data_IF_938491474638
#
_entry.id   IF_938491474638
#
_cell.length_a   1.000
_cell.length_b   1.000
_cell.length_c   1.000
_cell.angle_alpha   90.00
_cell.angle_beta   90.00
_cell.angle_gamma   90.00
#
_symmetry.space_group_name_H-M   'P 1'
#
loop_
_entity.id
_entity.type
_entity.pdbx_description
1 polymer ?
#
# COMPACT_ATOMS: atom_id res chain seq x y z
N UNK A 1 26.23 2.30 3.41
CA UNK A 1 25.34 1.51 2.50
C UNK A 1 24.37 2.88 2.91
N UNK A 2 23.44 3.53 1.80
CA UNK A 2 22.42 3.97 1.88
C UNK A 2 20.70 3.23 2.26
N UNK A 3 20.67 4.28 3.45
CA UNK A 3 19.37 3.90 4.10
C UNK A 3 18.14 3.98 3.35
N UNK A 4 17.17 2.85 3.20
CA UNK A 4 15.63 2.73 2.03
C UNK A 4 14.71 3.03 2.92
N UNK A 5 14.72 4.77 2.86
CA UNK A 5 13.83 5.90 3.62
C UNK A 5 12.47 5.74 2.63
N UNK A 6 11.33 5.18 3.15
CA UNK A 6 10.48 5.57 3.16
C UNK A 6 10.31 6.71 3.69
N UNK A 7 9.11 7.93 3.15
CA UNK A 7 8.84 9.38 3.92
C UNK A 7 6.88 9.23 3.22
N UNK A 8 6.26 9.31 4.64
CA UNK A 8 4.84 9.43 4.55
C UNK A 8 4.75 10.50 5.24
N UNK A 9 3.92 10.91 4.40
CA UNK A 9 3.20 12.31 4.85
C UNK A 9 1.84 11.67 5.18
N UNK A 10 1.51 12.01 6.38
CA UNK A 10 0.17 11.76 6.48
C UNK A 10 -0.68 13.14 6.83
N UNK A 11 -1.37 14.29 6.23
CA UNK A 11 -1.51 15.60 6.27
C UNK A 11 -0.64 16.07 6.43
N UNK A 12 -0.52 17.01 7.56
CA UNK A 12 0.96 18.11 7.77
C UNK A 12 2.20 17.34 8.15
N UNK A 13 1.65 15.88 8.87
CA UNK A 13 3.18 15.13 9.79
C UNK A 13 3.85 14.65 8.69
N UNK A 14 5.19 14.39 8.67
CA UNK A 14 5.84 13.42 7.62
C UNK A 14 6.98 12.69 8.68
N UNK A 15 6.33 11.10 8.60
CA UNK A 15 7.14 10.35 9.29
C UNK A 15 8.22 9.50 8.31
N UNK A 16 9.46 9.14 8.91
CA UNK A 16 10.64 8.57 8.36
C UNK A 16 10.23 6.95 8.47
N UNK A 17 9.71 6.44 8.11
CA UNK A 17 10.01 4.93 8.54
C UNK A 17 11.20 4.54 8.16
N UNK A 18 11.98 3.70 9.75
CA UNK A 18 13.29 3.52 9.93
C UNK A 18 13.71 2.29 9.04
N UNK A 19 12.60 1.23 9.02
CA UNK A 19 13.59 0.03 8.11
C UNK A 19 12.32 -0.67 7.17
N UNK A 20 12.52 -1.30 6.10
CA UNK A 20 12.28 -2.57 5.11
C UNK A 20 13.27 -3.69 5.32
N UNK A 21 12.28 -5.29 4.73
CA UNK A 21 12.80 -5.90 4.58
C UNK A 21 12.63 -6.03 3.12
N UNK A 22 13.98 -6.64 2.42
CA UNK A 22 14.20 -6.44 0.91
C UNK A 22 14.92 -5.43 0.64
N UNK A 23 15.55 -5.73 -1.28
CA UNK A 23 16.79 -4.87 -1.52
C UNK A 23 16.51 -3.57 -2.29
N UNK A 24 17.40 -2.77 -1.76
CA UNK A 24 17.34 -1.55 -1.90
C UNK A 24 16.83 -0.83 -3.25
N UNK A 25 15.79 -0.56 -2.76
CA UNK A 25 14.64 0.00 -4.44
C UNK A 25 14.75 1.90 -4.22
N UNK A 26 14.62 2.47 -4.64
CA UNK A 26 15.03 3.96 -4.91
C UNK A 26 14.03 4.60 -2.96
N UNK A 27 14.13 5.44 -3.17
CA UNK A 27 13.55 6.35 -2.05
C UNK A 27 11.71 6.64 -2.34
N UNK A 28 11.01 6.39 -1.75
CA UNK A 28 9.85 6.11 -1.63
C UNK A 28 9.09 7.65 -1.01
N UNK A 29 8.20 8.09 -1.53
CA UNK A 29 7.46 9.06 -0.66
C UNK A 29 6.22 8.72 -0.99
N UNK A 30 5.30 8.64 0.12
CA UNK A 30 3.80 8.11 0.33
C UNK A 30 3.01 9.40 0.76
N UNK A 31 2.45 9.97 0.65
CA UNK A 31 1.46 10.76 0.73
C UNK A 31 0.01 9.94 1.15
N UNK A 32 -0.20 9.87 1.93
CA UNK A 32 -1.60 9.44 2.75
C UNK A 32 -2.78 10.43 2.29
N UNK A 33 -3.53 10.65 1.65
CA UNK A 33 -4.56 11.41 1.35
C UNK A 33 -5.96 10.56 2.18
N UNK A 34 -7.06 10.14 1.69
CA UNK A 34 -8.53 9.94 1.88
C UNK A 34 -8.45 8.72 2.84
N UNK A 35 -9.10 8.83 4.60
CA UNK A 35 -9.26 7.79 5.12
C UNK A 35 -10.74 7.01 4.17
N UNK A 36 -10.82 5.62 3.97
CA UNK A 36 -11.61 4.93 3.38
C UNK A 36 -12.43 4.26 4.87
N UNK A 37 -11.69 3.46 5.79
CA UNK A 37 -12.44 2.98 6.00
C UNK A 37 -11.43 1.62 7.36
N UNK A 38 -12.01 2.00 8.84
CA UNK A 38 -11.06 1.30 9.70
C UNK A 38 -9.12 1.57 9.43
N UNK A 39 -8.59 0.99 9.46
CA UNK A 39 -7.22 0.90 9.07
C UNK A 39 -6.93 0.94 7.28
N UNK A 40 -7.40 1.46 6.91
CA UNK A 40 -7.53 1.66 4.83
C UNK A 40 -7.31 3.15 4.70
N UNK A 41 -6.74 3.46 3.84
CA UNK A 41 -6.47 4.70 2.89
C UNK A 41 -5.82 5.00 1.92
N UNK A 42 -6.55 6.41 1.27
CA UNK A 42 -5.46 6.11 -0.49
C UNK A 42 -4.42 6.85 0.05
N UNK A 43 -3.60 6.39 -0.87
CA UNK A 43 -2.21 7.61 -0.63
C UNK A 43 -1.78 7.87 -2.59
N UNK A 44 -0.81 8.69 -2.79
CA UNK A 44 0.02 8.74 -3.72
C UNK A 44 1.32 7.79 -3.45
N UNK A 45 1.87 7.19 -4.41
CA UNK A 45 3.22 7.03 -4.52
C UNK A 45 4.09 8.16 -5.27
N UNK A 46 4.97 8.98 -4.69
CA UNK A 46 6.49 9.55 -5.40
C UNK A 46 7.12 8.86 -5.19
N UNK A 47 8.07 8.44 -6.83
CA UNK A 47 8.89 7.92 -6.47
C UNK A 47 9.78 9.29 -7.15
N UNK A 48 11.84 9.13 -6.65
CA UNK A 48 12.50 10.16 -6.78
C UNK A 48 12.64 10.15 -8.03
N UNK A 49 12.60 9.14 -9.17
CA UNK A 49 12.95 8.93 -10.64
C UNK A 49 11.34 9.34 -11.25
N UNK A 50 11.96 10.37 -12.45
CA UNK A 50 11.14 10.71 -13.21
C UNK A 50 10.01 9.64 -14.12
N UNK A 51 10.36 8.86 -14.27
CA UNK A 51 9.87 7.50 -14.74
C UNK A 51 9.06 6.56 -14.13
N UNK A 52 8.66 6.43 -12.44
CA UNK A 52 7.42 5.82 -12.20
C UNK A 52 6.09 6.39 -12.50
N UNK A 53 5.41 6.07 -12.69
CA UNK A 53 4.01 6.35 -12.75
C UNK A 53 3.75 6.59 -11.54
N UNK A 54 3.25 8.04 -11.41
CA UNK A 54 2.59 8.35 -10.20
C UNK A 54 1.28 7.41 -9.70
N UNK A 55 1.63 6.50 -9.00
CA UNK A 55 0.37 5.20 -8.81
C UNK A 55 -0.32 6.09 -7.65
N UNK A 56 -1.72 5.47 -7.98
CA UNK A 56 -2.56 6.22 -6.58
C UNK A 56 -2.83 4.25 -6.19
N UNK A 57 -2.64 4.58 -4.74
CA UNK A 57 -2.32 3.14 -4.05
C UNK A 57 -3.51 2.84 -2.63
N UNK A 58 -3.45 2.32 -2.00
CA UNK A 58 -4.31 1.88 -1.00
C UNK A 58 -3.04 1.33 0.00
N UNK A 59 -3.04 1.90 1.24
CA UNK A 59 -2.46 2.24 2.39
C UNK A 59 -3.19 1.27 3.66
N UNK A 60 -2.69 -0.13 4.34
CA UNK A 60 -3.66 -0.51 5.55
C UNK A 60 -2.47 0.00 6.74
N UNK A 61 -2.87 0.67 7.45
CA UNK A 61 -1.38 1.25 8.67
C UNK A 61 -2.11 0.91 9.75
N UNK A 62 -1.31 0.20 10.95
CA UNK A 62 -1.55 -0.04 12.15
C UNK A 62 -0.82 0.02 13.31
N UNK A 63 -0.93 0.74 14.45
CA UNK A 63 -0.10 1.17 15.73
C UNK A 63 0.20 0.26 16.90
N UNK A 64 -1.52 -0.59 16.47
CA UNK A 64 -1.45 -1.93 17.34
C UNK A 64 -0.77 -3.26 17.19
N UNK A 65 -0.50 -3.82 17.88
CA UNK A 65 0.44 -4.53 17.84
C UNK A 65 -0.34 -6.24 17.14
N UNK A 66 -1.96 -6.29 17.65
CA UNK A 66 -2.65 -7.04 16.66
C UNK A 66 -2.88 -6.75 15.28
N UNK A 67 -2.70 -6.05 14.63
CA UNK A 67 -3.28 -5.17 13.25
C UNK A 67 -1.50 -5.51 13.14
N UNK A 68 -0.61 -4.83 13.32
CA UNK A 68 0.96 -5.22 13.20
C UNK A 68 0.90 -6.81 12.79
N UNK A 69 0.47 -7.75 13.54
CA UNK A 69 0.66 -9.03 13.18
C UNK A 69 -0.36 -9.47 11.71
N UNK A 70 -2.10 -9.02 12.28
CA UNK A 70 -2.65 -8.96 10.83
C UNK A 70 -1.97 -8.58 9.70
N UNK A 71 -1.43 -7.35 9.93
CA UNK A 71 -0.92 -6.98 8.24
C UNK A 71 0.08 -7.46 7.80
N UNK A 72 1.36 -7.90 9.32
CA UNK A 72 2.21 -9.14 8.26
C UNK A 72 1.70 -10.47 8.21
N UNK A 73 1.05 -11.16 8.56
CA UNK A 73 0.11 -12.26 8.41
C UNK A 73 -0.74 -12.14 6.61
N UNK A 74 -1.16 -11.09 6.70
CA UNK A 74 -1.86 -10.66 5.47
C UNK A 74 -0.70 -10.13 4.14
N UNK A 75 0.37 -10.03 4.36
CA UNK A 75 1.47 -9.97 3.50
C UNK A 75 2.08 -10.72 2.90
N UNK A 76 1.90 -11.99 4.42
CA UNK A 76 2.98 -13.37 3.65
C UNK A 76 1.38 -14.03 3.06
N UNK A 77 0.34 -13.79 2.29
CA UNK A 77 -0.91 -14.71 1.76
C UNK A 77 -0.79 -14.10 0.68
N UNK A 78 -0.10 -12.67 0.37
CA UNK A 78 0.10 -12.00 -0.85
C UNK A 78 1.05 -12.56 -1.36
N UNK A 79 2.22 -12.89 -0.49
CA UNK A 79 3.98 -13.05 -0.97
C UNK A 79 3.87 -14.42 -1.75
N UNK A 80 3.07 -15.48 -0.76
CA UNK A 80 3.50 -16.91 -0.91
C UNK A 80 2.45 -17.44 -1.59
N UNK A 81 0.62 -17.28 -1.09
CA UNK A 81 -0.53 -17.42 -1.41
C UNK A 81 -1.20 -17.33 -2.99
N UNK A 82 -1.10 -15.91 -2.93
CA UNK A 82 -1.82 -14.97 -3.98
C UNK A 82 -0.69 -14.55 -4.66
N UNK A 83 0.73 -14.76 -4.78
CA UNK A 83 1.38 -14.44 -6.08
C UNK A 83 1.57 -14.11 -7.52
N UNK A 84 0.76 -15.54 -7.76
CA UNK A 84 0.14 -15.61 -9.17
C UNK A 84 -1.12 -14.96 -9.92
N UNK A 85 -1.87 -14.34 -8.44
CA UNK A 85 -2.77 -13.71 -8.88
C UNK A 85 -3.26 -12.47 -9.05
N UNK A 86 -1.84 -11.83 -8.27
CA UNK A 86 -1.78 -9.91 -8.27
C UNK A 86 -1.55 -9.66 -9.40
N UNK A 87 -2.20 -8.09 -9.59
CA UNK A 87 -2.48 -7.73 -10.74
C UNK A 87 -3.27 -8.01 -11.92
N UNK A 88 -4.54 -9.49 -11.35
CA UNK A 88 -5.04 -10.21 -12.27
C UNK A 88 -6.68 -9.91 -11.53
N UNK A 89 -6.05 -10.64 -10.50
CA UNK A 89 -8.09 -10.93 -9.97
C UNK A 89 -7.37 -10.57 -8.56
N UNK A 90 -6.48 -10.25 -7.98
CA UNK A 90 -6.54 -9.33 -6.75
C UNK A 90 -5.43 -8.52 -6.45
N UNK A 91 -5.01 -7.20 -6.11
CA UNK A 91 -4.50 -6.00 -6.02
C UNK A 91 -3.05 -7.05 -6.14
N UNK A 92 -2.24 -6.00 -6.91
CA UNK A 92 -0.31 -6.17 -6.27
C UNK A 92 -0.74 -5.53 -4.85
N UNK A 93 0.44 -6.61 -4.61
CA UNK A 93 0.86 -6.14 -2.66
C UNK A 93 2.43 -5.29 -3.58
N UNK A 94 2.34 -3.87 -3.00
CA UNK A 94 3.47 -3.39 -3.50
C UNK A 94 4.81 -3.76 -2.61
N UNK A 95 4.41 -3.78 -0.78
CA UNK A 95 5.29 -4.49 -0.01
C UNK A 95 4.61 -4.19 1.25
N UNK A 96 5.69 -4.18 2.48
CA UNK A 96 5.04 -4.17 4.18
C UNK A 96 6.45 -3.55 4.25
N UNK A 97 5.71 -2.02 5.37
CA UNK A 97 6.90 -1.32 5.69
C UNK A 97 6.65 -1.73 7.49
N UNK A 98 7.88 -1.64 8.35
CA UNK A 98 7.64 -1.49 9.42
C UNK A 98 8.27 -0.42 10.25
N UNK A 99 7.34 0.49 10.94
CA UNK A 99 8.72 1.69 11.36
C UNK A 99 8.05 1.80 12.85
N UNK A 100 9.35 2.93 13.91
CA UNK A 100 9.03 3.41 14.65
C UNK A 100 9.12 4.63 14.94
N UNK A 101 7.67 5.09 14.80
CA UNK A 101 7.79 6.84 15.15
C UNK A 101 7.41 7.27 16.33
N UNK A 102 7.54 8.58 16.30
CA UNK A 102 6.86 9.22 18.09
C UNK A 102 5.63 8.77 18.52
N UNK A 103 4.99 8.54 17.22
CA UNK A 103 3.69 7.78 18.25
C UNK A 103 4.24 5.84 18.87
N UNK A 104 5.34 5.54 18.10
CA UNK A 104 5.50 4.30 18.72
C UNK A 104 5.96 3.11 17.30
N UNK A 105 5.27 2.16 17.58
CA UNK A 105 5.68 0.76 16.39
C UNK A 105 4.57 1.02 15.50
N UNK A 106 4.63 0.72 14.41
CA UNK A 106 3.86 0.84 13.39
C UNK A 106 4.42 -0.32 12.12
N UNK A 107 2.96 -0.15 11.45
CA UNK A 107 3.09 -1.29 10.56
C UNK A 107 2.21 -0.64 9.49
N UNK A 108 2.90 -0.92 7.53
CA UNK A 108 2.38 -0.38 6.88
C UNK A 108 2.35 -0.96 5.50
N UNK A 109 1.04 -1.62 5.20
CA UNK A 109 1.23 -2.36 3.37
C UNK A 109 0.34 -1.58 2.62
N UNK A 110 1.12 -1.67 1.56
CA UNK A 110 1.00 -0.78 0.37
C UNK A 110 0.27 -1.99 -0.60
N UNK A 111 -0.32 -1.09 -1.37
CA UNK A 111 -1.38 -2.03 -2.02
C UNK A 111 -1.67 -1.19 -3.26
N UNK A 112 -1.75 -1.84 -4.80
CA UNK A 112 -2.51 -1.10 -5.55
C UNK A 112 -3.78 -0.76 -5.54
N UNK A 113 -3.82 -0.22 -6.34
CA UNK A 113 -5.12 0.59 -5.93
C UNK A 113 -6.05 0.38 -7.46
N UNK A 114 -6.99 -0.86 -6.52
CA UNK A 114 -7.72 -0.95 -8.12
C UNK A 114 -9.08 0.02 -8.39
N UNK A 115 -9.04 0.21 -9.94
CA UNK A 115 -10.14 1.10 -10.05
C UNK A 115 -11.09 0.15 -10.27
N UNK A 116 -12.34 -0.16 -10.22
CA UNK A 116 -13.17 -1.04 -10.78
C UNK A 116 -13.22 -0.11 -12.58
N UNK A 117 -13.02 -0.72 -13.30
CA UNK A 117 -13.20 -0.70 -15.11
C UNK A 117 -14.82 -0.24 -15.07
N UNK A 118 -15.23 1.08 -15.31
CA UNK A 118 -16.96 1.15 -15.51
C UNK A 118 -16.85 -0.59 -16.47
N UNK A 119 -17.70 -1.48 -15.50
CA UNK A 119 -18.44 -2.24 -16.07
C UNK A 119 -19.35 -1.46 -17.19
N UNK A 120 -19.95 -1.69 -18.58
CA UNK A 120 -20.66 -1.11 -19.12
C UNK A 120 -21.51 -2.28 -18.68
N UNK A 121 -22.23 -2.67 -17.92
CA UNK A 121 -23.67 -3.34 -17.96
C UNK A 121 -24.30 -3.36 -19.45
N UNK A 122 -24.06 -4.05 -20.34
CA UNK A 122 -24.90 -4.09 -21.45
C UNK A 122 -25.77 -5.14 -21.14
N UNK A 123 -26.88 -3.85 -20.54
CA UNK A 123 -28.39 -4.96 -20.12
C UNK A 123 -28.71 -5.72 -21.64
N UNK A 124 -28.04 -6.50 -21.77
CA UNK A 124 -28.86 -7.48 -22.92
C UNK A 124 -30.02 -8.36 -22.55
N UNK A 125 -31.36 -7.30 -22.21
CA UNK A 125 -32.44 -7.59 -22.40
C UNK A 125 -32.60 -8.46 -23.52
N UNK A 126 -32.21 -9.90 -23.19
CA UNK A 126 -32.69 -10.88 -24.16
C UNK A 126 -33.86 -11.75 -23.45
N UNK A 127 -35.16 -11.66 -24.26
CA UNK A 127 -36.37 -12.64 -24.15
C UNK A 127 -36.66 -12.89 -22.97
N UNK A 128 -37.90 -12.94 -22.81
CA UNK A 128 -39.32 -13.36 -23.66
C UNK A 128 -40.27 -12.44 -23.78
#
# INVERSE_FOLDING_TARGET
MPANILNLVLGRESYTPLARFEKAQPTLTLVVGKHIQGKVHEAKMLAHSSQAPNNDVVVKWSTDLQGMRDLQHEYKIYSDELAKLQGKAVPKCISLFKSETNIGPNTCLILEKCIPSPVEFCDDETEF
#
